data_IF_331232603396
#
_entry.id   IF_331232603396
#
_cell.length_a   1.000
_cell.length_b   1.000
_cell.length_c   1.000
_cell.angle_alpha   90.00
_cell.angle_beta   90.00
_cell.angle_gamma   90.00
#
_symmetry.space_group_name_H-M   'P 1'
#
loop_
_entity.id
_entity.type
_entity.pdbx_description
1 polymer ?
#
# COMPACT_ATOMS: atom_id res chain seq x y z
N UNK A 1 -0.63 -25.76 -1.30
CA UNK A 1 -0.50 -24.84 -0.16
C UNK A 1 -0.53 -23.20 -1.18
N UNK A 2 -1.37 -22.61 -0.71
CA UNK A 2 -1.17 -20.95 -1.43
C UNK A 2 -0.25 -20.66 -0.79
N UNK A 3 0.36 -19.65 -1.46
CA UNK A 3 1.21 -18.94 -0.99
C UNK A 3 1.38 -17.28 -0.43
N UNK A 4 1.18 -17.75 0.73
CA UNK A 4 0.85 -16.25 1.71
C UNK A 4 1.44 -14.82 0.98
N UNK A 5 0.53 -14.08 0.49
CA UNK A 5 0.94 -12.39 0.27
C UNK A 5 0.70 -11.57 1.21
N UNK A 6 2.41 -11.16 1.61
CA UNK A 6 2.01 -9.78 2.42
C UNK A 6 1.84 -8.47 1.40
N UNK A 7 0.75 -7.91 2.20
CA UNK A 7 0.38 -6.65 1.89
C UNK A 7 0.96 -5.22 3.11
N UNK A 8 1.97 -4.71 2.72
CA UNK A 8 2.47 -3.69 3.29
C UNK A 8 1.95 -2.21 2.94
N UNK A 9 1.12 -1.33 3.76
CA UNK A 9 0.49 0.04 4.13
C UNK A 9 1.36 0.72 3.91
N UNK A 10 1.12 2.05 3.02
CA UNK A 10 2.23 2.88 3.83
C UNK A 10 1.37 4.39 3.53
N UNK A 11 0.23 4.23 3.08
CA UNK A 11 -0.66 5.21 3.01
C UNK A 11 -1.45 5.53 1.63
N UNK A 12 -1.12 7.16 1.25
CA UNK A 12 -1.65 7.74 0.08
C UNK A 12 -2.94 7.32 -0.27
N UNK A 13 -3.47 7.87 -1.48
CA UNK A 13 -5.18 7.75 -1.97
C UNK A 13 -5.57 6.59 -1.78
N UNK A 14 -5.34 5.63 -1.28
CA UNK A 14 -6.09 4.31 -1.32
C UNK A 14 -6.53 4.60 0.48
N UNK A 15 -5.77 5.18 1.38
CA UNK A 15 -6.36 5.33 2.70
C UNK A 15 -7.24 6.95 2.78
N UNK A 16 -6.92 7.64 2.14
CA UNK A 16 -7.82 8.98 2.03
C UNK A 16 -9.39 8.65 3.09
N UNK A 17 -9.45 9.66 3.61
CA UNK A 17 -10.72 9.34 4.11
C UNK A 17 -11.51 10.77 4.06
N UNK A 18 -12.87 10.97 3.29
CA UNK A 18 -13.09 12.51 3.25
C UNK A 18 -13.95 12.88 4.91
N UNK A 19 -13.45 13.91 4.86
CA UNK A 19 -13.99 14.68 6.42
C UNK A 19 -15.42 15.53 5.95
N UNK A 20 -16.42 15.36 6.20
CA UNK A 20 -17.44 15.71 5.49
C UNK A 20 -18.18 17.45 5.99
N UNK A 21 -17.58 17.16 7.81
CA UNK A 21 -17.18 18.41 7.93
C UNK A 21 -16.47 19.42 7.78
N UNK A 22 -14.67 19.45 7.57
CA UNK A 22 -14.45 20.32 6.83
C UNK A 22 -14.05 20.20 5.72
N UNK A 23 -14.27 19.26 4.68
CA UNK A 23 -13.53 18.83 3.52
C UNK A 23 -12.69 18.56 3.03
N UNK A 24 -11.92 18.15 4.16
CA UNK A 24 -10.18 17.50 3.99
C UNK A 24 -10.06 16.17 3.87
N UNK A 25 -9.19 15.82 3.34
CA UNK A 25 -8.94 14.40 2.90
C UNK A 25 -7.72 14.02 4.28
N UNK A 26 -8.28 12.77 5.08
CA UNK A 26 -7.33 12.61 6.46
C UNK A 26 -6.67 10.86 6.26
N UNK A 27 -5.90 10.98 7.14
CA UNK A 27 -5.91 9.33 7.45
C UNK A 27 -6.45 8.89 8.36
N UNK A 28 -6.94 7.31 9.10
CA UNK A 28 -7.49 7.30 9.92
C UNK A 28 -6.79 5.30 10.06
N UNK A 29 -7.46 4.79 9.19
CA UNK A 29 -7.33 2.82 9.13
C UNK A 29 -7.23 2.67 7.36
N UNK A 30 -6.94 1.30 7.59
CA UNK A 30 -6.38 1.23 5.69
C UNK A 30 -7.75 0.60 5.40
N UNK A 31 -8.48 0.86 4.40
CA UNK A 31 -9.49 -0.08 3.83
C UNK A 31 -9.07 -1.05 2.83
N UNK A 32 -7.78 -1.62 3.06
CA UNK A 32 -7.68 -2.73 2.44
C UNK A 32 -8.25 -4.51 2.59
N UNK A 33 -8.44 -4.31 3.49
CA UNK A 33 -9.32 -5.92 4.34
C UNK A 33 -10.77 -5.45 3.74
N UNK A 34 -11.25 -4.53 3.56
CA UNK A 34 -12.71 -4.30 3.26
C UNK A 34 -12.64 -4.50 1.81
N UNK A 35 -11.52 -4.12 0.82
CA UNK A 35 -11.47 -4.20 -0.35
C UNK A 35 -11.24 -5.75 -0.72
N UNK A 36 -10.40 -6.38 -0.44
CA UNK A 36 -10.35 -7.74 -0.45
C UNK A 36 -11.68 -8.98 -0.29
N UNK A 37 -12.20 -8.27 0.78
CA UNK A 37 -13.42 -9.23 1.19
C UNK A 37 -14.77 -8.83 0.38
N UNK A 38 -14.47 -7.07 0.06
CA UNK A 38 -15.84 -7.64 -1.30
C UNK A 38 -15.49 -7.62 -2.59
N UNK A 39 -13.93 -7.67 -3.29
CA UNK A 39 -13.55 -8.27 -4.19
C UNK A 39 -13.88 -9.85 -4.12
N UNK A 40 -13.72 -10.63 -2.97
CA UNK A 40 -14.40 -12.11 -3.02
C UNK A 40 -12.44 -12.62 -3.13
N UNK A 41 -11.41 -12.05 -2.66
CA UNK A 41 -10.26 -12.76 -2.66
C UNK A 41 -10.20 -14.20 -2.03
N UNK A 42 -9.71 -14.73 -2.60
CA UNK A 42 -9.76 -16.01 -1.33
C UNK A 42 -8.16 -16.45 -1.69
N UNK A 43 -6.83 -15.59 -1.72
CA UNK A 43 -5.73 -15.34 -1.65
C UNK A 43 -5.99 -15.82 -0.06
N UNK A 44 -4.30 -16.57 0.53
CA UNK A 44 -3.92 -15.87 1.69
C UNK A 44 -3.34 -14.67 1.77
N UNK A 45 -3.84 -13.90 2.18
CA UNK A 45 -3.40 -12.04 2.34
C UNK A 45 -2.95 -11.61 3.85
N UNK A 46 -1.76 -11.62 4.02
CA UNK A 46 -1.88 -10.89 5.91
C UNK A 46 -1.25 -9.44 5.22
N UNK A 47 -2.28 -8.27 5.78
CA UNK A 47 -2.43 -6.88 5.87
C UNK A 47 -1.78 -6.35 7.08
N UNK A 48 -0.59 -5.68 7.09
CA UNK A 48 0.23 -4.96 7.64
C UNK A 48 0.36 -3.08 7.54
N UNK A 49 -0.08 -2.71 8.02
CA UNK A 49 0.80 -1.24 8.08
C UNK A 49 1.42 -0.81 8.77
N UNK A 50 2.50 -0.33 7.72
CA UNK A 50 3.61 -0.12 8.15
C UNK A 50 3.94 1.44 8.46
N UNK A 51 3.31 2.91 7.93
CA UNK A 51 2.94 4.14 8.05
C UNK A 51 1.61 4.52 7.66
N UNK A 52 1.10 5.65 7.70
CA UNK A 52 -0.29 6.35 6.97
C UNK A 52 0.48 7.33 6.39
N UNK A 53 1.23 7.36 5.44
CA UNK A 53 1.64 8.96 5.21
C UNK A 53 1.26 8.87 3.38
N UNK A 54 0.95 10.70 3.49
CA UNK A 54 1.04 11.28 1.94
C UNK A 54 2.18 11.04 1.38
N UNK A 55 2.62 10.63 0.54
CA UNK A 55 4.17 10.07 -0.55
C UNK A 55 4.59 12.00 -0.61
N UNK A 56 3.86 12.53 -0.92
CA UNK A 56 4.81 13.71 -0.69
C UNK A 56 5.82 14.10 0.45
N UNK A 57 4.96 13.88 2.14
CA UNK A 57 5.92 13.68 3.12
C UNK A 57 6.66 12.56 3.34
N UNK A 58 6.56 11.62 2.64
CA UNK A 58 7.57 10.55 2.79
C UNK A 58 9.20 10.97 2.61
N UNK A 59 10.28 10.08 4.12
CA UNK A 59 11.39 10.72 4.40
C UNK A 59 12.00 9.85 3.69
N UNK A 60 13.48 9.61 3.22
CA UNK A 60 14.28 8.61 3.08
C UNK A 60 14.18 7.43 4.25
N UNK A 61 14.12 7.57 5.74
CA UNK A 61 14.01 6.61 6.82
C UNK A 61 12.81 5.99 6.55
N UNK A 62 11.56 6.71 6.46
CA UNK A 62 10.57 5.88 6.12
C UNK A 62 10.58 4.58 4.89
N UNK A 63 10.79 5.21 4.07
CA UNK A 63 11.84 4.10 2.86
C UNK A 63 12.66 3.11 3.43
N UNK A 64 13.62 3.18 4.41
CA UNK A 64 14.34 2.45 5.16
C UNK A 64 13.79 1.17 5.61
N UNK A 65 12.70 1.99 6.72
CA UNK A 65 11.19 1.24 6.86
C UNK A 65 10.78 0.09 5.83
N UNK A 66 10.10 0.54 4.84
CA UNK A 66 9.43 -0.35 3.94
C UNK A 66 10.84 -1.47 3.09
N UNK A 67 11.74 -1.13 3.18
CA UNK A 67 13.00 -2.23 2.69
C UNK A 67 13.03 -2.99 3.99
N UNK A 68 13.70 -2.76 5.02
CA UNK A 68 13.36 -3.82 6.30
C UNK A 68 12.55 -4.68 6.30
N UNK A 69 11.34 -3.88 5.96
CA UNK A 69 10.16 -4.76 6.24
C UNK A 69 10.15 -6.16 4.78
N UNK A 70 10.47 -5.75 3.62
CA UNK A 70 10.81 -6.24 3.17
C UNK A 70 11.85 -7.08 2.89
N UNK A 71 12.97 -7.14 3.39
CA UNK A 71 14.21 -8.31 3.94
C UNK A 71 13.72 -9.28 4.76
N UNK A 72 12.72 -9.01 5.95
CA UNK A 72 12.52 -9.47 6.94
C UNK A 72 11.65 -10.56 7.13
N UNK A 73 10.18 -9.97 5.99
CA UNK A 73 9.06 -10.81 5.49
C UNK A 73 9.40 -12.42 5.56
N UNK A 74 9.10 -13.19 5.80
CA UNK A 74 8.86 -14.21 5.08
C UNK A 74 8.11 -15.20 4.05
N UNK A 75 7.51 -14.19 3.57
CA UNK A 75 6.87 -14.87 2.21
C UNK A 75 7.86 -14.10 0.95
N UNK A 76 7.48 -14.65 -0.10
CA UNK A 76 8.22 -14.21 -1.45
C UNK A 76 7.35 -13.12 -2.59
N UNK A 77 6.47 -13.54 -1.99
CA UNK A 77 5.64 -12.25 -2.67
C UNK A 77 4.91 -11.03 -1.48
N UNK A 78 5.09 -10.37 -2.09
CA UNK A 78 4.52 -8.44 -1.54
C UNK A 78 4.42 -7.22 -2.06
N UNK A 79 2.60 -6.72 -1.69
CA UNK A 79 2.34 -5.63 -2.45
C UNK A 79 2.74 -5.05 -1.21
N UNK A 80 3.04 -3.72 -1.93
CA UNK A 80 2.84 -2.27 -1.13
C UNK A 80 1.94 -1.23 -1.72
N UNK A 81 0.97 -0.92 -0.95
CA UNK A 81 0.11 0.24 -1.37
C UNK A 81 0.50 1.50 -1.26
N UNK A 82 1.04 2.56 -1.80
CA UNK A 82 1.20 4.01 -1.42
C UNK A 82 0.68 4.66 -2.57
N UNK A 83 1.41 5.92 -2.27
CA UNK A 83 0.53 7.34 -2.84
C UNK A 83 1.25 7.65 -3.60
N UNK A 84 0.86 8.21 -5.43
CA UNK A 84 1.60 8.42 -5.93
C UNK A 84 2.11 9.11 -6.76
N UNK A 85 2.42 10.41 -5.77
CA UNK A 85 3.59 11.17 -6.04
C UNK A 85 4.50 10.81 -6.02
N UNK A 86 4.93 10.11 -5.24
CA UNK A 86 6.46 9.51 -5.11
C UNK A 86 6.98 8.24 -5.12
N UNK A 87 5.49 7.35 -5.74
CA UNK A 87 5.91 5.84 -5.72
C UNK A 87 6.75 5.47 -6.83
N UNK A 88 7.44 6.46 -7.59
CA UNK A 88 8.67 5.84 -8.45
C UNK A 88 10.02 6.24 -7.80
N UNK A 89 9.70 7.10 -6.85
CA UNK A 89 11.13 7.56 -5.59
C UNK A 89 11.48 6.52 -4.79
N UNK A 90 10.11 5.72 -4.16
CA UNK A 90 10.06 4.66 -3.37
C UNK A 90 10.47 3.39 -3.92
N UNK A 91 9.82 3.01 -5.34
CA UNK A 91 10.59 1.81 -5.77
C UNK A 91 12.01 1.86 -6.81
N UNK A 92 12.43 3.23 -6.98
CA UNK A 92 14.02 3.26 -7.19
C UNK A 92 14.41 2.60 -5.97
N UNK A 93 14.56 2.92 -4.77
CA UNK A 93 15.04 2.81 -3.54
C UNK A 93 15.16 1.14 -3.46
N UNK A 94 13.72 0.70 -3.85
CA UNK A 94 13.25 -0.85 -3.43
C UNK A 94 14.52 -1.39 -4.16
N UNK A 95 14.56 -0.65 -5.54
CA UNK A 95 15.52 -2.02 -6.64
C UNK A 95 16.74 -1.67 -6.28
N UNK A 96 17.32 -0.75 -5.70
CA UNK A 96 18.54 -0.23 -5.01
C UNK A 96 18.99 -0.94 -4.53
N UNK A 97 18.30 -1.56 -3.40
CA UNK A 97 18.48 -2.47 -2.10
C UNK A 97 18.65 -4.17 -2.46
N UNK A 98 18.60 -4.24 -3.59
CA UNK A 98 18.52 -6.05 -4.35
C UNK A 98 18.06 -7.34 -3.52
N UNK A 99 17.28 -6.65 -3.01
CA UNK A 99 16.25 -8.11 -2.23
C UNK A 99 16.13 -8.90 -3.13
N UNK A 100 16.84 -10.46 -2.89
CA UNK A 100 16.62 -11.46 -4.07
C UNK A 100 15.38 -12.33 -3.53
N UNK A 101 15.20 -13.04 -4.68
CA UNK A 101 14.47 -14.36 -4.24
C UNK A 101 12.82 -13.76 -4.06
N UNK A 102 12.71 -12.15 -4.32
CA UNK A 102 11.18 -12.12 -3.50
C UNK A 102 10.29 -11.29 -4.83
N UNK A 103 9.27 -11.24 -5.10
CA UNK A 103 8.46 -10.03 -6.18
C UNK A 103 8.10 -9.40 -4.93
N UNK A 104 8.22 -7.95 -5.11
CA UNK A 104 7.32 -7.04 -4.86
C UNK A 104 6.42 -5.68 -5.79
N UNK A 105 5.68 -5.57 -5.78
CA UNK A 105 4.55 -4.72 -6.38
C UNK A 105 4.42 -3.83 -5.22
N UNK A 106 4.32 -2.51 -6.32
CA UNK A 106 4.18 -1.44 -5.85
C UNK A 106 2.85 -1.07 -6.55
N UNK A 107 1.62 -0.80 -5.84
CA UNK A 107 0.50 -0.37 -6.38
C UNK A 107 -0.25 1.22 -5.57
N UNK A 108 -1.02 2.13 -6.35
CA UNK A 108 -1.25 3.25 -5.49
C UNK A 108 -2.61 3.21 -6.58
N UNK A 109 -3.52 4.30 -5.97
CA UNK A 109 -4.75 4.79 -6.92
C UNK A 109 -4.52 5.98 -6.79
N UNK A 110 -5.26 6.78 -7.71
CA UNK A 110 -5.72 8.50 -8.53
C UNK A 110 -6.69 8.96 -7.61
N UNK A 111 -7.87 8.02 -7.37
CA UNK A 111 -8.99 7.92 -6.27
C UNK A 111 -9.16 7.43 -5.43
N UNK A 112 -9.67 8.28 -4.32
CA UNK A 112 -9.55 7.78 -2.70
C UNK A 112 -10.81 6.70 -2.76
N UNK A 113 -10.47 5.39 -1.84
CA UNK A 113 -11.85 4.59 -1.77
C UNK A 113 -12.74 4.77 -1.16
N UNK A 114 -12.97 5.94 -0.24
CA UNK A 114 -14.04 6.82 0.11
C UNK A 114 -14.96 6.87 -0.49
N UNK A 115 -14.66 7.23 -1.68
CA UNK A 115 -15.42 7.55 -3.14
C UNK A 115 -16.10 6.53 -3.81
N UNK A 116 -15.90 5.29 -3.56
CA UNK A 116 -16.61 4.60 -3.37
C UNK A 116 -16.64 4.04 -5.33
N UNK A 117 -17.39 3.44 -6.15
CA UNK A 117 -17.45 2.87 -6.84
C UNK A 117 -16.52 3.65 -8.29
N UNK A 118 -16.07 4.91 -8.34
CA UNK A 118 -15.32 5.42 -9.38
C UNK A 118 -13.75 5.22 -8.79
N UNK A 119 -13.23 4.72 -7.61
CA UNK A 119 -12.32 4.73 -7.17
C UNK A 119 -11.30 3.67 -8.30
N UNK A 120 -10.01 3.67 -9.01
CA UNK A 120 -9.01 2.66 -9.93
C UNK A 120 -8.78 1.73 -8.82
N UNK A 121 -8.61 2.44 -7.79
CA UNK A 121 -8.01 1.35 -6.14
C UNK A 121 -8.60 -0.19 -6.35
N UNK A 122 -9.95 0.03 -6.54
CA UNK A 122 -10.34 -1.66 -6.79
C UNK A 122 -9.60 -2.43 -7.86
N UNK A 123 -9.54 -2.11 -9.11
CA UNK A 123 -8.94 -2.80 -10.22
C UNK A 123 -7.15 -2.71 -9.77
N UNK A 124 -6.91 -1.65 -9.54
CA UNK A 124 -4.88 -1.74 -9.12
C UNK A 124 -4.62 -2.77 -8.10
N UNK A 125 -5.65 -3.12 -7.11
CA UNK A 125 -5.19 -4.45 -6.27
C UNK A 125 -5.86 -5.40 -6.32
#
# INVERSE_FOLDING_TARGET
>A
MQDLIQVFVTGGTFDKMYNYITGELYFKDTHLNEMFERGRCTLDIDVRTLMMLDSLEMTEEDKEIIIHNCKKSKTKRIIITHGTDRIVSTAETLAAANIEGKTIVLTGAMVPYAFGTSSDGFFNL
#
